data_IF_912736103278
#
_entry.id   IF_912736103278
#
_cell.length_a   1.000
_cell.length_b   1.000
_cell.length_c   1.000
_cell.angle_alpha   90.00
_cell.angle_beta   90.00
_cell.angle_gamma   90.00
#
_symmetry.space_group_name_H-M   'P 1'
#
loop_
_entity.id
_entity.type
_entity.pdbx_description
1 polymer ?
#
# COMPACT_ATOMS: atom_id res chain seq x y z
N UNK A 1 19.58 -30.68 -6.54
CA UNK A 1 19.59 -29.25 -5.85
C UNK A 1 18.35 -28.55 -5.70
N UNK A 2 17.79 -28.22 -5.02
CA UNK A 2 16.95 -26.81 -5.39
C UNK A 2 17.61 -25.74 -5.27
N UNK A 3 17.06 -25.16 -6.21
CA UNK A 3 17.27 -23.47 -5.74
C UNK A 3 16.22 -23.46 -5.40
N UNK A 4 16.41 -22.69 -4.45
CA UNK A 4 15.06 -22.20 -3.30
C UNK A 4 16.32 -20.73 -2.61
N UNK A 5 15.05 -19.73 -2.39
CA UNK A 5 15.57 -18.63 -1.74
C UNK A 5 14.41 -18.43 -0.70
N UNK A 6 14.42 -18.48 0.94
CA UNK A 6 14.00 -18.16 2.32
C UNK A 6 14.18 -16.85 3.11
N UNK A 7 12.69 -16.67 3.61
CA UNK A 7 12.85 -15.31 4.32
C UNK A 7 12.31 -15.93 5.43
N UNK A 8 13.22 -15.31 6.66
CA UNK A 8 12.49 -15.53 7.61
C UNK A 8 11.91 -14.33 8.39
N UNK A 9 11.08 -14.14 8.66
CA UNK A 9 10.36 -12.53 8.73
C UNK A 9 9.23 -12.53 10.25
N UNK A 10 9.19 -11.34 10.66
CA UNK A 10 8.37 -11.22 12.07
C UNK A 10 6.89 -11.61 11.62
N UNK A 11 6.21 -12.66 12.56
CA UNK A 11 4.75 -12.55 12.02
C UNK A 11 3.98 -11.72 13.12
N UNK A 12 2.89 -11.14 11.91
CA UNK A 12 1.76 -10.27 11.97
C UNK A 12 0.61 -10.90 12.29
N UNK A 13 0.01 -11.26 13.94
CA UNK A 13 -0.72 -11.68 14.04
C UNK A 13 -2.29 -11.40 13.72
N UNK A 14 -2.81 -9.88 13.40
CA UNK A 14 -3.49 -9.44 12.99
C UNK A 14 -4.34 -9.36 11.80
N UNK A 15 -3.29 -10.12 10.46
CA UNK A 15 -3.83 -10.07 8.99
C UNK A 15 -3.28 -9.28 8.78
N UNK A 16 -3.87 -8.89 7.51
CA UNK A 16 -4.01 -7.42 6.57
C UNK A 16 -5.06 -6.43 6.89
N UNK A 17 -4.65 -5.57 5.90
CA UNK A 17 -5.28 -4.54 6.00
C UNK A 17 -6.68 -4.35 5.42
N UNK A 18 -6.51 -5.26 3.95
CA UNK A 18 -7.62 -5.36 2.96
C UNK A 18 -8.82 -6.51 4.15
N UNK A 19 -8.38 -7.44 4.66
CA UNK A 19 -8.94 -8.56 5.35
C UNK A 19 -9.82 -7.54 6.45
N UNK A 20 -9.35 -6.73 6.95
CA UNK A 20 -9.70 -5.63 7.74
C UNK A 20 -10.52 -4.80 8.10
N UNK A 21 -10.29 -4.21 6.80
CA UNK A 21 -11.39 -3.43 6.21
C UNK A 21 -12.88 -4.78 5.38
N UNK A 22 -12.32 -5.15 4.50
CA UNK A 22 -13.15 -6.18 4.42
C UNK A 22 -14.20 -7.11 5.48
N UNK A 23 -14.04 -6.65 6.33
CA UNK A 23 -14.59 -7.22 7.90
C UNK A 23 -15.47 -6.05 8.03
N UNK A 24 -15.44 -4.91 8.39
CA UNK A 24 -15.79 -3.21 8.65
C UNK A 24 -16.51 -2.94 7.51
N UNK A 25 -16.35 -2.98 6.26
CA UNK A 25 -16.52 -2.44 5.62
C UNK A 25 -16.28 -1.05 5.35
N UNK A 26 -16.03 -0.26 6.05
CA UNK A 26 -15.62 0.81 6.50
C UNK A 26 -14.85 1.46 7.63
N UNK A 27 -14.00 1.64 7.71
CA UNK A 27 -13.19 2.52 8.74
C UNK A 27 -13.56 4.07 9.54
N UNK A 28 -13.52 4.08 10.34
CA UNK A 28 -13.67 5.88 11.18
C UNK A 28 -12.61 6.59 10.83
N UNK A 29 -12.60 8.06 10.93
CA UNK A 29 -11.82 8.79 10.99
C UNK A 29 -10.20 8.69 11.94
N UNK A 30 -11.06 8.40 13.23
CA UNK A 30 -9.92 8.43 13.86
C UNK A 30 -8.85 6.97 14.02
N UNK A 31 -9.63 6.07 13.63
CA UNK A 31 -9.29 4.27 12.81
C UNK A 31 -8.11 4.61 11.64
N UNK A 32 -8.89 5.35 10.89
CA UNK A 32 -7.74 5.98 9.80
C UNK A 32 -6.27 7.19 10.23
N UNK A 33 -6.89 8.21 11.26
CA UNK A 33 -5.77 8.61 11.62
C UNK A 33 -4.52 7.94 12.07
N UNK A 34 -5.01 7.12 13.60
CA UNK A 34 -4.26 6.06 13.52
C UNK A 34 -3.25 5.05 13.28
N UNK A 35 -4.01 4.62 12.09
CA UNK A 35 -3.19 3.75 11.12
C UNK A 35 -2.48 4.83 9.92
N UNK A 36 -2.77 5.75 9.32
CA UNK A 36 -1.71 6.82 8.46
C UNK A 36 -1.12 7.46 9.83
N UNK A 37 -0.85 8.03 10.78
CA UNK A 37 0.41 8.44 11.58
C UNK A 37 1.68 7.08 11.64
N UNK A 38 1.24 5.67 11.96
CA UNK A 38 1.99 4.84 11.62
C UNK A 38 3.02 4.55 10.51
N UNK A 39 1.71 4.73 8.98
CA UNK A 39 2.15 4.57 8.01
C UNK A 39 3.22 5.78 7.62
N UNK A 40 2.45 6.74 7.79
CA UNK A 40 3.16 7.60 7.84
C UNK A 40 5.30 7.89 8.26
N UNK A 41 5.21 7.59 9.50
CA UNK A 41 6.43 6.97 10.53
C UNK A 41 7.57 6.16 9.23
N UNK A 42 6.48 5.06 8.86
CA UNK A 42 7.31 4.59 8.12
C UNK A 42 7.98 4.54 6.58
N UNK A 43 7.25 5.28 5.75
CA UNK A 43 7.22 6.46 4.65
C UNK A 43 8.54 7.23 4.78
N UNK A 44 8.45 7.67 6.08
CA UNK A 44 9.30 9.11 6.84
C UNK A 44 10.76 8.50 6.61
N UNK A 45 11.28 7.31 7.45
CA UNK A 45 11.97 6.65 7.11
C UNK A 45 12.57 5.37 5.80
N UNK A 46 12.28 5.34 4.97
CA UNK A 46 11.64 4.58 3.74
C UNK A 46 12.33 6.05 2.73
N UNK A 47 11.95 7.50 2.82
CA UNK A 47 12.12 8.29 2.00
C UNK A 47 13.72 9.15 2.88
N UNK A 48 13.80 8.91 3.63
CA UNK A 48 15.20 9.15 4.67
C UNK A 48 16.41 8.25 3.80
N UNK A 49 15.72 7.02 3.42
CA UNK A 49 17.13 6.21 3.06
C UNK A 49 17.14 5.94 1.35
N UNK A 50 16.18 7.06 0.60
CA UNK A 50 16.10 7.35 -0.43
C UNK A 50 15.35 5.63 -1.77
N UNK A 51 14.05 4.91 -0.62
CA UNK A 51 13.61 3.72 -1.22
C UNK A 51 12.33 4.28 -0.88
N UNK A 52 11.65 3.45 -2.47
CA UNK A 52 10.39 3.84 -2.91
C UNK A 52 10.14 2.11 -2.44
N UNK A 53 8.94 2.10 -2.25
CA UNK A 53 8.03 0.73 -1.91
C UNK A 53 7.24 0.06 -3.36
N UNK A 54 6.83 1.09 -4.44
CA UNK A 54 6.12 1.03 -5.32
C UNK A 54 4.98 -0.29 -5.55
N UNK A 55 4.75 -0.60 -4.11
CA UNK A 55 3.74 -2.00 -3.96
C UNK A 55 2.71 -1.74 -2.49
N UNK A 56 2.40 0.09 -2.43
CA UNK A 56 2.00 -0.02 -1.24
C UNK A 56 0.18 -0.55 -1.42
N UNK A 57 -0.30 -1.14 -1.08
CA UNK A 57 -2.14 -1.38 -1.26
C UNK A 57 -2.39 -2.24 0.59
N UNK A 58 -3.74 -2.17 0.89
CA UNK A 58 -4.10 -2.76 1.94
C UNK A 58 -3.26 -4.17 2.07
N UNK A 59 -3.19 -5.06 1.18
CA UNK A 59 -2.98 -6.51 1.35
C UNK A 59 -1.15 -6.62 1.59
N UNK A 60 -0.27 -5.44 1.61
CA UNK A 60 1.04 -5.32 1.76
C UNK A 60 0.72 -4.80 3.62
N UNK A 61 0.12 -4.08 4.26
CA UNK A 61 -0.52 -3.27 5.09
C UNK A 61 -0.92 -4.02 6.88
N UNK A 62 -0.22 -5.06 7.34
CA UNK A 62 -0.05 -5.96 8.29
C UNK A 62 -0.22 -5.28 9.30
N UNK A 63 -1.04 -5.91 10.29
CA UNK A 63 -1.90 -5.25 11.33
C UNK A 63 -0.96 -6.42 12.75
N UNK A 64 -0.56 -6.13 13.30
CA UNK A 64 -0.35 -6.44 15.15
C UNK A 64 -0.89 -6.39 15.98
N UNK A 65 -1.97 -7.23 16.46
CA UNK A 65 -2.99 -6.83 17.62
C UNK A 65 -2.67 -7.75 19.00
N UNK A 66 -2.46 -6.95 20.14
CA UNK A 66 -1.86 -7.46 21.25
C UNK A 66 -2.99 -8.06 22.04
N UNK A 67 -4.61 -7.91 21.60
CA UNK A 67 -5.89 -8.78 22.55
C UNK A 67 -6.38 -8.91 21.15
N UNK A 68 -5.66 -9.81 19.97
CA UNK A 68 -6.35 -10.38 19.38
C UNK A 68 -7.23 -9.28 18.46
N UNK A 69 -8.00 -10.20 17.20
CA UNK A 69 -9.03 -9.06 16.07
C UNK A 69 -10.21 -8.54 16.60
N UNK A 70 -9.97 -8.28 18.15
CA UNK A 70 -11.11 -7.68 18.73
C UNK A 70 -10.88 -6.12 19.21
N UNK A 71 -9.47 -6.12 19.27
CA UNK A 71 -8.45 -4.89 19.50
C UNK A 71 -9.35 -3.84 19.39
N UNK A 72 -8.78 -2.88 20.20
CA UNK A 72 -9.41 -1.11 20.18
C UNK A 72 -7.92 -0.72 18.78
N UNK A 73 -8.40 -0.07 17.99
CA UNK A 73 -7.81 0.56 16.82
C UNK A 73 -6.45 0.84 17.71
N UNK A 74 -6.92 2.11 18.59
CA UNK A 74 -5.19 2.55 19.40
C UNK A 74 -4.30 1.21 19.69
N UNK A 75 -4.47 0.14 19.73
CA UNK A 75 -3.90 -0.75 20.58
C UNK A 75 -3.11 -1.40 18.67
N UNK A 76 -3.56 -1.72 17.78
CA UNK A 76 -3.11 -2.08 16.62
C UNK A 76 -1.77 -1.57 16.19
N UNK A 77 -1.13 -2.42 15.62
CA UNK A 77 0.44 -1.94 14.96
C UNK A 77 0.77 -2.40 14.18
N UNK A 78 0.27 -1.32 13.13
CA UNK A 78 0.59 -1.35 11.50
C UNK A 78 2.20 -1.52 11.01
N UNK A 79 2.48 -2.72 9.90
CA UNK A 79 3.90 -2.63 9.45
C UNK A 79 3.91 -3.02 7.72
N UNK A 80 4.22 -1.85 6.98
CA UNK A 80 4.54 -2.55 6.04
C UNK A 80 5.27 -4.01 5.41
N UNK A 81 4.66 -3.97 4.95
CA UNK A 81 5.16 -5.42 4.00
C UNK A 81 5.25 -5.82 2.31
N UNK A 82 6.11 -6.61 1.91
CA UNK A 82 6.45 -6.99 1.01
C UNK A 82 7.09 -6.05 0.05
N UNK A 83 8.57 -5.97 0.31
CA UNK A 83 9.46 -4.63 -0.67
C UNK A 83 10.45 -5.74 -1.68
N UNK A 84 9.28 -6.74 -2.24
CA UNK A 84 10.01 -7.20 -3.45
C UNK A 84 9.82 -6.18 -4.93
N UNK A 85 9.21 -5.20 -4.77
CA UNK A 85 9.29 -4.47 -5.75
C UNK A 85 10.00 -2.93 -5.16
N UNK A 86 10.54 -3.09 -3.93
CA UNK A 86 10.99 -2.17 -3.39
C UNK A 86 12.58 -1.81 -4.63
N UNK A 87 12.99 -0.42 -4.28
CA UNK A 87 14.36 -0.05 -4.60
C UNK A 87 14.61 1.08 -4.08
N UNK A 88 15.99 1.76 -4.18
CA UNK A 88 16.53 2.83 -4.22
C UNK A 88 16.31 3.35 -5.16
N UNK A 89 15.99 5.02 -5.39
CA UNK A 89 16.08 5.71 -5.67
C UNK A 89 16.96 7.26 -5.49
N UNK A 90 17.88 7.43 -6.38
CA UNK A 90 18.83 8.76 -5.97
C UNK A 90 17.66 9.66 -6.05
N UNK A 91 18.17 10.59 -5.53
CA UNK A 91 17.71 12.41 -5.05
C UNK A 91 17.00 12.89 -6.76
N UNK A 92 17.81 12.46 -7.62
CA UNK A 92 18.11 12.61 -9.28
C UNK A 92 17.26 11.77 -10.48
N UNK A 93 17.01 10.93 -9.93
CA UNK A 93 16.70 9.78 -10.64
C UNK A 93 15.22 9.56 -10.59
N UNK A 94 14.66 9.03 -11.66
CA UNK A 94 13.81 8.42 -12.28
C UNK A 94 13.11 7.32 -12.42
N UNK A 95 12.17 6.15 -11.40
CA UNK A 95 12.19 4.89 -11.99
C UNK A 95 11.06 4.78 -13.24
N UNK A 96 11.44 3.71 -14.32
CA UNK A 96 10.60 3.74 -15.34
C UNK A 96 9.27 2.05 -15.55
N UNK A 97 10.56 1.26 -14.89
CA UNK A 97 9.81 -0.14 -14.71
C UNK A 97 7.98 -0.04 -14.17
N UNK A 98 7.27 -0.94 -14.92
CA UNK A 98 5.81 -0.72 -14.32
C UNK A 98 5.66 -1.92 -13.63
N UNK A 99 5.48 -1.75 -12.28
CA UNK A 99 5.45 -2.70 -11.46
C UNK A 99 4.69 -2.60 -10.17
N UNK A 100 3.45 -3.26 -9.09
CA UNK A 100 3.20 -2.93 -8.58
C UNK A 100 1.79 -3.41 -8.87
N UNK A 101 0.61 -3.01 -8.07
CA UNK A 101 -0.86 -3.49 -8.33
C UNK A 101 -1.68 -2.25 -8.84
N UNK A 102 -2.45 -2.94 -10.39
CA UNK A 102 -2.92 -1.59 -10.76
C UNK A 102 -3.67 -0.41 -10.60
N UNK A 103 -4.76 -1.14 -9.41
CA UNK A 103 -5.64 -0.49 -8.27
C UNK A 103 -5.16 0.68 -7.49
N UNK A 104 -4.01 0.77 -7.28
CA UNK A 104 -2.94 1.59 -6.59
C UNK A 104 -2.02 2.21 -7.29
N UNK A 105 -1.95 2.28 -8.09
CA UNK A 105 -0.94 2.38 -8.97
C UNK A 105 -0.85 3.93 -9.27
N UNK A 106 0.20 5.18 -9.70
CA UNK A 106 -0.33 6.12 -9.91
C UNK A 106 -0.18 5.89 -11.19
N UNK A 107 -0.85 7.42 -11.96
CA UNK A 107 -0.91 7.57 -12.96
C UNK A 107 -0.05 7.81 -14.15
N UNK A 108 1.09 8.13 -13.50
CA UNK A 108 2.59 8.25 -14.42
C UNK A 108 3.07 6.83 -14.45
N UNK A 109 2.85 6.20 -13.12
CA UNK A 109 3.43 4.25 -13.38
C UNK A 109 2.32 3.97 -14.63
N UNK A 110 1.00 3.95 -14.66
CA UNK A 110 0.50 3.09 -15.17
C UNK A 110 0.57 3.52 -16.28
N UNK A 111 1.18 4.49 -16.91
CA UNK A 111 1.35 5.62 -18.24
C UNK A 111 2.17 5.41 -18.43
N UNK A 112 3.31 4.18 -18.02
CA UNK A 112 5.04 4.03 -17.94
C UNK A 112 5.88 5.08 -17.85
N UNK A 113 5.25 6.62 -17.29
CA UNK A 113 6.12 7.45 -17.11
C UNK A 113 7.31 7.54 -16.45
N UNK A 114 7.63 8.33 -16.19
CA UNK A 114 9.01 8.28 -15.30
C UNK A 114 8.33 8.75 -13.95
N UNK A 115 8.65 8.06 -12.72
CA UNK A 115 7.66 8.55 -11.25
C UNK A 115 9.30 8.33 -10.66
N UNK A 116 8.53 8.92 -9.31
CA UNK A 116 9.77 9.03 -7.96
C UNK A 116 8.46 8.85 -6.75
N UNK A 117 8.88 8.94 -5.77
CA UNK A 117 8.53 8.76 -4.49
C UNK A 117 7.61 9.07 -4.11
N UNK A 118 6.75 9.85 -5.32
CA UNK A 118 5.37 10.68 -5.19
C UNK A 118 4.22 9.90 -5.56
N UNK A 119 4.64 8.70 -6.43
CA UNK A 119 3.81 7.20 -6.85
C UNK A 119 3.68 6.55 -5.19
N UNK A 120 4.35 6.23 -4.27
CA UNK A 120 4.09 5.54 -2.97
C UNK A 120 2.98 6.82 -2.40
N UNK A 121 2.75 8.16 -2.81
CA UNK A 121 1.75 8.81 -1.68
C UNK A 121 0.83 8.96 -2.44
N UNK A 122 0.46 8.59 -3.82
CA UNK A 122 -0.74 8.08 -4.44
C UNK A 122 -1.79 6.96 -4.08
N UNK A 123 -0.62 5.88 -3.72
CA UNK A 123 -1.14 4.83 -3.50
C UNK A 123 -1.47 4.74 -1.89
N UNK A 124 -1.01 5.75 -0.81
CA UNK A 124 -1.14 5.70 0.39
C UNK A 124 -2.66 6.86 0.07
N UNK A 125 -2.58 7.50 -0.64
CA UNK A 125 -4.40 8.36 -1.02
C UNK A 125 -5.46 7.08 -1.54
N UNK A 126 -4.93 6.65 -2.24
CA UNK A 126 -6.07 5.47 -2.68
C UNK A 126 -6.18 4.36 -1.35
N UNK A 127 -5.18 4.01 -0.61
CA UNK A 127 -5.75 3.17 1.09
C UNK A 127 -6.66 4.44 1.34
N UNK A 128 -6.61 5.36 1.79
CA UNK A 128 -7.00 5.85 2.50
C UNK A 128 -8.54 6.40 2.20
N UNK A 129 -8.29 6.64 0.82
CA UNK A 129 -9.93 6.66 0.15
C UNK A 129 -10.70 4.95 0.36
N UNK A 130 -9.99 3.95 -0.07
CA UNK A 130 -10.86 2.78 0.19
C UNK A 130 -11.46 2.55 1.83
N UNK A 131 -10.25 2.93 2.48
CA UNK A 131 -10.49 2.89 4.29
C UNK A 131 -11.93 3.95 4.73
N UNK A 132 -12.48 4.84 3.60
CA UNK A 132 -13.47 5.59 4.12
C UNK A 132 -14.74 5.13 3.76
N UNK A 133 -14.50 4.68 2.13
CA UNK A 133 -15.33 4.21 1.49
C UNK A 133 -15.98 2.72 1.44
N UNK A 134 -15.05 2.19 1.63
CA UNK A 134 -15.42 0.29 1.55
C UNK A 134 -14.53 0.52 -0.20
N UNK A 135 -14.45 0.95 -0.84
CA UNK A 135 -13.93 0.69 -2.20
C UNK A 135 -13.02 1.40 -2.88
N UNK A 136 -11.93 0.95 -3.97
CA UNK A 136 -11.10 1.71 -4.84
C UNK A 136 -11.60 3.10 -5.14
N UNK A 137 -10.74 4.07 -5.04
CA UNK A 137 -11.17 5.26 -6.26
C UNK A 137 -11.39 5.41 -7.49
N UNK A 138 -10.49 4.15 -7.89
CA UNK A 138 -10.22 4.10 -9.78
C UNK A 138 -10.92 2.66 -9.84
N UNK A 139 -11.49 2.48 -11.03
CA UNK A 139 -11.61 0.93 -11.25
C UNK A 139 -10.91 1.02 -12.85
N UNK A 140 -10.21 -0.49 -12.37
CA UNK A 140 -9.41 -0.95 -13.40
C UNK A 140 -9.91 -1.69 -14.45
N UNK A 141 -9.88 -1.57 -15.71
CA UNK A 141 -10.21 -1.95 -16.70
C UNK A 141 -9.01 -2.29 -17.61
N UNK A 142 -9.03 -3.43 -17.89
CA UNK A 142 -7.76 -3.93 -18.98
C UNK A 142 -8.48 -4.18 -20.39
N UNK A 143 -7.69 -3.30 -21.19
CA UNK A 143 -7.96 -2.97 -22.76
C UNK A 143 -6.62 -4.11 -23.61
N UNK A 144 -6.86 -4.25 -24.83
CA UNK A 144 -5.84 -4.92 -25.81
C UNK A 144 -4.47 -3.89 -25.22
N UNK A 145 -4.86 -2.32 -25.06
CA UNK A 145 -3.74 -1.85 -25.25
C UNK A 145 -3.22 -1.71 -23.92
N UNK A 146 -3.23 -1.79 -22.86
CA UNK A 146 -2.93 -1.62 -21.53
C UNK A 146 -4.28 -1.70 -20.42
N UNK A 147 -3.09 -1.26 -19.40
CA UNK A 147 -4.54 -0.84 -18.10
C UNK A 147 -5.08 0.77 -18.11
N UNK A 148 -6.98 0.29 -18.25
CA UNK A 148 -7.23 1.77 -18.01
C UNK A 148 -8.25 2.33 -16.91
N UNK A 149 -8.43 3.36 -16.48
CA UNK A 149 -8.54 3.87 -14.71
C UNK A 149 -9.40 4.86 -15.49
N UNK A 150 -10.92 4.09 -14.68
CA UNK A 150 -12.42 5.04 -14.57
C UNK A 150 -12.58 5.57 -12.83
N UNK A 151 -12.90 6.79 -12.84
CA UNK A 151 -13.32 7.33 -11.37
C UNK A 151 -14.84 6.04 -11.26
N UNK A 152 -14.94 6.31 -9.85
CA UNK A 152 -16.01 5.67 -9.34
C UNK A 152 -17.23 6.65 -9.43
N UNK A 153 -18.27 6.40 -10.03
CA UNK A 153 -19.51 7.31 -10.22
C UNK A 153 -19.88 7.74 -8.90
N UNK A 154 -19.69 8.93 -8.09
CA UNK A 154 -20.36 10.24 -7.01
C UNK A 154 -21.69 9.55 -6.70
#
# INVERSE_FOLDING_TARGET
MTNAVYLVMEYCNGGDLADYLHVKGTLSEDTIRVFLQQIAGAMKLLHSKGIIHRDLKPQNILLTCAGGRKSNPSTICIKIADFGFARYLQSNMLAATLCGSPMYMAPEVIMSQHYDAKADLWSIGTMVYQCLTGKAPFQVGRSEEGYTCACHPS
#
